data_IF_649459250389
#
_entry.id   IF_649459250389
#
_cell.length_a   1.000
_cell.length_b   1.000
_cell.length_c   1.000
_cell.angle_alpha   90.00
_cell.angle_beta   90.00
_cell.angle_gamma   90.00
#
_symmetry.space_group_name_H-M   'P 1'
#
loop_
_entity.id
_entity.type
_entity.pdbx_description
1 polymer ?
#
# COMPACT_ATOMS: atom_id res chain seq x y z
N UNK A 1 -9.12 -7.34 -1.62
CA UNK A 1 -7.48 -6.99 -2.01
C UNK A 1 -6.72 -6.63 -1.11
N UNK A 2 -5.35 -7.57 -0.53
CA UNK A 2 -4.44 -7.39 -0.10
C UNK A 2 -3.08 -6.87 -1.15
N UNK A 3 -2.45 -5.62 -0.01
CA UNK A 3 -1.43 -5.07 -0.77
C UNK A 3 -0.69 -4.54 0.05
N UNK A 4 0.81 -5.41 0.33
CA UNK A 4 2.02 -5.30 1.00
C UNK A 4 2.63 -4.46 0.28
N UNK A 5 3.05 -3.60 1.40
CA UNK A 5 4.60 -2.61 0.68
C UNK A 5 5.13 -2.24 2.14
N UNK A 6 6.91 -1.89 1.37
CA UNK A 6 7.29 -1.32 2.61
C UNK A 6 7.47 0.00 3.20
N UNK A 7 7.56 0.59 4.06
CA UNK A 7 7.25 2.25 4.72
C UNK A 7 8.72 2.02 4.70
N UNK A 8 10.08 2.67 4.24
CA UNK A 8 11.53 3.26 4.34
C UNK A 8 11.42 4.03 5.51
N UNK A 9 12.87 3.84 6.39
CA UNK A 9 12.82 5.07 7.81
C UNK A 9 13.05 6.51 7.33
N UNK A 10 12.45 7.09 6.10
CA UNK A 10 12.66 8.20 5.41
C UNK A 10 11.16 8.81 5.29
N UNK A 11 10.30 7.66 5.47
CA UNK A 11 8.70 7.42 5.06
C UNK A 11 8.52 7.85 4.05
N UNK A 12 8.97 6.96 2.79
CA UNK A 12 8.51 6.89 1.36
C UNK A 12 8.24 5.34 1.78
N UNK A 13 7.06 5.19 0.84
CA UNK A 13 6.48 3.81 0.75
C UNK A 13 7.62 3.09 -1.16
N UNK A 14 7.90 1.87 -0.62
CA UNK A 14 8.31 1.15 -1.96
C UNK A 14 7.88 -0.26 -1.51
N UNK A 15 8.60 -1.32 -2.53
CA UNK A 15 7.78 -2.61 -2.94
C UNK A 15 7.08 -3.18 -2.62
N UNK A 16 5.76 -2.09 -3.64
CA UNK A 16 4.55 -2.18 -3.34
C UNK A 16 4.12 -4.10 -4.10
N UNK A 17 3.49 -4.58 -3.48
CA UNK A 17 3.52 -5.79 -3.63
C UNK A 17 1.85 -6.62 -3.35
N UNK A 18 0.51 -6.17 -4.65
CA UNK A 18 -0.18 -7.32 -4.41
C UNK A 18 -0.77 -8.98 -3.97
N UNK A 19 -0.64 -8.74 -3.33
CA UNK A 19 -0.62 -10.43 -2.68
C UNK A 19 -2.10 -11.07 -3.08
N UNK A 20 -3.34 -10.55 -2.64
CA UNK A 20 -4.73 -10.83 -3.50
C UNK A 20 -5.02 -10.25 -4.49
N UNK A 21 -5.38 -10.41 -5.09
CA UNK A 21 -6.08 -10.04 -6.59
C UNK A 21 -7.30 -9.63 -6.45
N UNK A 22 -8.41 -9.25 -6.99
CA UNK A 22 -9.53 -9.45 -7.01
C UNK A 22 -10.08 -9.52 -8.43
N UNK A 23 -10.12 -10.55 -8.73
CA UNK A 23 -9.86 -10.90 -10.46
C UNK A 23 -10.73 -10.19 -11.58
N UNK A 24 -11.71 -9.53 -11.32
CA UNK A 24 -12.26 -8.44 -11.65
C UNK A 24 -11.97 -7.62 -13.09
N UNK A 25 -11.06 -6.97 -12.14
CA UNK A 25 -10.34 -6.01 -13.53
C UNK A 25 -8.80 -5.56 -12.88
N UNK A 26 -8.33 -5.73 -14.43
CA UNK A 26 -6.72 -5.59 -14.68
C UNK A 26 -6.45 -3.79 -14.28
N UNK A 27 -7.06 -3.09 -14.64
CA UNK A 27 -7.09 -1.42 -14.51
C UNK A 27 -7.00 -0.97 -13.16
N UNK A 28 -7.97 -1.57 -12.52
CA UNK A 28 -7.55 -1.74 -10.90
C UNK A 28 -6.66 -1.81 -10.47
N UNK A 29 -5.57 -2.30 -10.67
CA UNK A 29 -4.32 -3.02 -10.06
C UNK A 29 -3.32 -2.18 -10.55
N UNK A 30 -3.23 -1.35 -11.92
CA UNK A 30 -2.49 0.07 -11.72
C UNK A 30 -2.90 0.95 -11.24
N UNK A 31 -4.32 1.46 -11.59
CA UNK A 31 -4.57 2.14 -10.30
C UNK A 31 -4.47 2.37 -8.94
N UNK A 32 -4.45 1.35 -8.30
CA UNK A 32 -3.76 0.92 -7.05
C UNK A 32 -2.30 1.27 -6.91
N UNK A 33 -1.57 1.11 -8.00
CA UNK A 33 -0.03 1.45 -7.93
C UNK A 33 -0.11 2.65 -7.92
N UNK A 34 -0.60 3.21 -8.84
CA UNK A 34 -0.76 4.49 -9.13
C UNK A 34 -1.02 5.41 -7.77
N UNK A 35 -1.81 5.23 -7.28
CA UNK A 35 -2.04 5.90 -5.83
C UNK A 35 -1.20 5.40 -4.50
N UNK A 36 -0.83 4.25 -4.77
CA UNK A 36 0.42 4.02 -3.53
C UNK A 36 1.66 4.84 -3.86
N UNK A 37 1.84 4.73 -5.55
CA UNK A 37 3.11 5.32 -5.86
C UNK A 37 3.13 6.98 -5.17
N UNK A 38 1.90 7.96 -5.62
CA UNK A 38 1.68 9.33 -5.40
C UNK A 38 0.81 9.22 -3.76
N UNK A 39 0.93 8.39 -3.02
CA UNK A 39 0.73 8.80 -1.47
C UNK A 39 2.27 9.82 -1.00
N UNK A 40 1.66 10.32 0.29
CA UNK A 40 2.32 11.68 0.81
C UNK A 40 3.23 10.36 1.77
N UNK A 41 4.10 10.89 2.21
CA UNK A 41 5.56 10.35 3.01
C UNK A 41 4.28 9.78 4.33
N UNK A 42 4.43 8.28 4.75
CA UNK A 42 4.03 7.77 5.24
C UNK A 42 4.95 7.89 6.60
N UNK A 43 4.51 7.89 8.16
CA UNK A 43 5.29 7.91 8.98
C UNK A 43 5.80 6.74 9.60
N UNK A 44 7.33 6.80 9.11
CA UNK A 44 8.18 5.31 9.96
C UNK A 44 7.59 4.66 10.90
N UNK A 45 7.62 3.44 10.96
CA UNK A 45 7.77 2.81 12.69
C UNK A 45 9.08 2.76 12.90
N UNK A 46 8.87 3.24 14.60
CA UNK A 46 9.95 3.72 15.40
C UNK A 46 10.09 2.73 16.09
N UNK A 47 11.44 1.92 16.43
CA UNK A 47 12.02 1.25 17.10
C UNK A 47 12.91 1.63 17.86
N UNK A 48 12.85 1.58 19.11
CA UNK A 48 14.25 2.35 20.22
C UNK A 48 14.41 3.58 19.62
N UNK A 49 13.72 4.55 19.67
CA UNK A 49 13.60 5.61 18.94
C UNK A 49 14.63 6.16 17.69
N UNK A 50 14.26 4.93 17.16
CA UNK A 50 15.23 5.12 15.55
C UNK A 50 14.06 4.75 14.64
N UNK A 51 14.11 5.68 13.27
CA UNK A 51 13.07 5.48 12.43
C UNK A 51 13.50 3.70 11.53
N UNK A 52 13.16 3.07 11.69
CA UNK A 52 13.36 1.30 11.37
C UNK A 52 12.24 1.28 9.73
N UNK A 53 12.74 0.54 8.49
CA UNK A 53 11.97 -0.23 7.58
C UNK A 53 10.96 -1.02 8.18
N UNK A 54 9.80 -0.81 7.53
CA UNK A 54 8.81 -1.65 8.34
C UNK A 54 7.39 -1.90 7.10
N UNK A 55 7.23 -3.48 7.62
CA UNK A 55 6.50 -3.72 6.16
C UNK A 55 5.24 -3.53 6.46
N UNK A 56 3.82 -2.70 5.72
CA UNK A 56 2.62 -2.47 6.17
C UNK A 56 1.66 -3.37 5.15
N UNK A 57 0.21 -4.00 5.93
CA UNK A 57 -0.49 -4.69 4.86
C UNK A 57 -1.31 -4.04 5.04
N UNK A 58 -2.37 -3.83 4.03
CA UNK A 58 -3.62 -2.94 3.67
C UNK A 58 -4.64 -3.93 2.89
N UNK A 59 -5.58 -4.08 3.51
CA UNK A 59 -7.21 -4.89 2.69
C UNK A 59 -8.03 -3.74 2.23
N UNK A 60 -7.39 -3.77 0.96
CA UNK A 60 -9.34 -3.13 0.08
C UNK A 60 -9.92 -3.83 0.01
N UNK A 61 -11.30 -3.47 0.68
CA UNK A 61 -12.44 -4.08 0.22
C UNK A 61 -13.15 -2.56 -0.72
N UNK A 62 -13.86 -3.58 -1.82
CA UNK A 62 -14.60 -2.84 -3.06
C UNK A 62 -15.71 -2.81 -2.82
N UNK A 63 -16.63 -1.43 -2.43
CA UNK A 63 -17.97 -1.68 -2.50
C UNK A 63 -18.36 -1.13 -3.43
N UNK A 64 -19.14 -1.91 -4.57
CA UNK A 64 -19.69 -0.84 -5.93
C UNK A 64 -20.86 -0.21 -5.49
N UNK A 65 -20.77 0.88 -5.32
CA UNK A 65 -22.02 1.86 -5.48
C UNK A 65 -22.59 2.42 -6.53
N UNK A 66 -24.14 1.61 -6.48
CA UNK A 66 -24.33 1.80 -7.99
C UNK A 66 -25.83 3.06 -7.64
N UNK A 67 -25.40 3.83 -8.20
CA UNK A 67 -26.92 4.88 -8.51
C UNK A 67 -27.49 4.65 -9.02
#
# INVERSE_FOLDING_TARGET
MLIQFDILENGKVDGIVITQKTGWCPTLEEQVRLVFQNMPKWKPAKQNNKSIKSTAKVTLAWHLDND
#
